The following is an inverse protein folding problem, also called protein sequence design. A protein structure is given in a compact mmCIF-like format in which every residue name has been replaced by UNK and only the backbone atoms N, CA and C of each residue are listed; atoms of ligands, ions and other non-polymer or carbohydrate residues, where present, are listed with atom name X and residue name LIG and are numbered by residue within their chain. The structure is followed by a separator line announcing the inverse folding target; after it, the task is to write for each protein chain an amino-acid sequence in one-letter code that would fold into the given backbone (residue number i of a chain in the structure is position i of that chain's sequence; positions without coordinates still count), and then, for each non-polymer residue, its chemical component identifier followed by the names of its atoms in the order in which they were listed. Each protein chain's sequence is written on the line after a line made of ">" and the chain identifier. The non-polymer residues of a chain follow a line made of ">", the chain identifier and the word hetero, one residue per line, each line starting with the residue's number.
data_IF_843701218414
#
_entry.id   IF_843701218414
#
_cell.length_a   1.000
_cell.length_b   1.000
_cell.length_c   1.000
_cell.angle_alpha   90.00
_cell.angle_beta   90.00
_cell.angle_gamma   90.00
#
_symmetry.space_group_name_H-M   'P 1'
#
loop_
_entity.id
_entity.type
_entity.pdbx_description
1 polymer ?
#
# COMPACT_ATOMS: atom_id res chain seq x y z
N UNK A 1 -1.01 12.57 8.61
CA UNK A 1 -0.29 11.44 8.57
C UNK A 1 1.25 11.11 9.39
N UNK A 2 2.11 12.91 8.80
CA UNK A 2 3.18 12.84 9.45
C UNK A 2 3.00 13.36 10.80
N UNK A 3 2.23 14.01 11.40
CA UNK A 3 1.83 14.14 12.71
C UNK A 3 1.64 12.94 13.87
N UNK A 4 1.21 11.96 13.48
CA UNK A 4 1.55 10.50 14.52
C UNK A 4 2.37 9.88 14.55
N UNK A 5 3.61 10.35 13.55
CA UNK A 5 5.21 9.50 13.45
C UNK A 5 5.93 11.17 13.77
N UNK A 6 5.45 12.28 14.25
CA UNK A 6 6.36 12.88 14.96
C UNK A 6 7.28 12.24 16.08
N UNK A 7 8.45 11.67 15.46
CA UNK A 7 9.07 11.32 16.38
C UNK A 7 9.26 12.40 17.74
N UNK A 8 9.78 13.45 17.27
CA UNK A 8 10.25 14.80 18.00
C UNK A 8 8.83 14.31 19.24
N UNK A 9 8.01 14.22 19.22
CA UNK A 9 6.51 14.13 20.35
C UNK A 9 6.61 13.23 20.67
N UNK A 10 7.21 11.99 20.32
CA UNK A 10 7.05 10.55 20.89
C UNK A 10 8.74 10.48 21.86
N UNK A 11 9.75 11.06 21.36
CA UNK A 11 10.91 11.95 22.15
C UNK A 11 11.02 12.53 23.34
N UNK A 12 10.19 13.66 23.15
CA UNK A 12 9.67 14.48 23.93
C UNK A 12 8.71 14.00 25.40
N UNK A 13 7.64 13.13 24.74
CA UNK A 13 6.98 12.09 25.64
C UNK A 13 7.93 11.35 26.81
N UNK A 14 8.41 10.78 26.03
CA UNK A 14 9.62 9.66 26.46
C UNK A 14 10.84 10.51 27.90
N UNK A 15 11.17 11.63 27.03
CA UNK A 15 12.63 12.77 27.79
C UNK A 15 11.65 13.02 28.69
N UNK A 16 10.67 13.69 28.48
CA UNK A 16 9.81 14.68 29.44
C UNK A 16 9.32 13.85 30.67
N UNK A 17 9.01 12.51 30.10
CA UNK A 17 8.14 11.80 31.22
C UNK A 17 9.35 10.60 32.17
N UNK A 18 10.41 11.26 31.69
CA UNK A 18 11.96 10.10 32.14
C UNK A 18 12.47 10.98 33.38
N UNK A 19 12.42 12.61 32.83
CA UNK A 19 12.94 14.02 33.75
C UNK A 19 12.01 14.69 34.55
N UNK A 20 10.95 14.59 34.17
CA UNK A 20 9.53 15.12 35.40
C UNK A 20 8.50 14.05 36.03
N UNK A 21 8.47 13.03 35.74
CA UNK A 21 7.60 11.98 36.26
C UNK A 21 6.20 12.36 35.67
N UNK A 22 6.06 12.70 35.16
CA UNK A 22 4.61 13.07 34.06
C UNK A 22 4.87 12.30 32.93
N UNK A 23 5.07 10.89 32.55
CA UNK A 23 5.63 9.98 31.75
C UNK A 23 3.50 9.01 31.86
N UNK A 24 2.90 10.05 30.93
CA UNK A 24 2.06 9.21 30.51
C UNK A 24 1.80 7.75 29.66
N UNK A 25 1.90 7.10 29.72
CA UNK A 25 2.19 5.29 29.87
C UNK A 25 1.34 5.33 28.42
N UNK A 26 0.20 5.15 28.74
CA UNK A 26 -1.14 5.12 28.18
C UNK A 26 -1.25 5.82 26.92
N UNK A 27 -1.10 7.13 27.03
CA UNK A 27 -0.92 8.06 25.43
C UNK A 27 0.20 7.32 24.90
N UNK A 28 1.45 7.17 24.96
CA UNK A 28 2.33 6.62 24.29
C UNK A 28 2.06 5.08 24.06
N UNK A 29 1.36 4.45 24.39
CA UNK A 29 0.73 3.26 24.08
C UNK A 29 -0.16 3.54 22.91
N UNK A 30 -1.15 4.83 22.70
CA UNK A 30 -2.00 4.75 22.22
C UNK A 30 -1.35 5.32 20.82
N UNK A 31 -0.87 6.13 20.82
CA UNK A 31 0.31 6.94 19.83
C UNK A 31 1.21 5.38 19.07
N UNK A 32 1.91 4.86 19.98
CA UNK A 32 1.84 3.28 18.87
C UNK A 32 1.05 2.82 18.35
N UNK A 33 -0.18 2.52 18.75
CA UNK A 33 -1.29 2.02 18.37
C UNK A 33 -1.34 2.56 16.69
N UNK A 34 -1.85 3.84 16.71
CA UNK A 34 -2.48 4.83 15.90
C UNK A 34 -1.12 4.74 14.72
N UNK A 35 -0.04 4.58 14.79
CA UNK A 35 1.22 4.22 14.39
C UNK A 35 1.29 3.23 13.53
N UNK A 36 1.02 2.49 14.27
CA UNK A 36 0.91 0.73 13.39
C UNK A 36 -0.22 0.50 12.61
N UNK A 37 -1.43 1.19 13.24
CA UNK A 37 -2.67 1.20 12.04
C UNK A 37 -2.39 2.08 10.96
N UNK A 38 -2.24 2.74 11.45
CA UNK A 38 -1.48 3.99 9.82
C UNK A 38 -0.55 3.15 8.84
N UNK A 39 0.72 2.49 9.40
CA UNK A 39 1.29 1.55 8.63
C UNK A 39 0.90 0.27 7.71
N UNK A 40 -0.55 -0.19 8.25
CA UNK A 40 -1.11 -1.18 8.14
C UNK A 40 -2.22 -0.50 6.94
N UNK A 41 -2.51 0.36 7.12
CA UNK A 41 -3.29 1.52 5.58
C UNK A 41 -2.78 1.30 4.78
N UNK A 42 -1.43 2.24 4.96
CA UNK A 42 -0.61 2.20 3.97
C UNK A 42 0.14 1.26 2.85
N UNK A 43 0.54 -0.15 3.67
CA UNK A 43 0.86 -0.99 3.09
C UNK A 43 -0.06 -1.76 2.48
N UNK A 44 -1.45 -1.67 3.28
CA UNK A 44 -2.51 -2.28 2.83
C UNK A 44 -2.97 -2.46 1.61
N UNK A 45 -3.75 -0.90 1.56
CA UNK A 45 -4.51 0.13 0.79
C UNK A 45 -3.54 0.75 -0.53
N UNK A 46 -3.07 1.90 -0.13
CA UNK A 46 -2.40 2.24 -0.74
C UNK A 46 -1.57 2.11 -1.73
N UNK A 47 -0.43 1.17 -1.65
CA UNK A 47 0.54 0.07 -2.30
C UNK A 47 -0.30 -0.45 -3.01
N UNK A 48 -1.44 -1.43 -2.86
CA UNK A 48 -2.41 -2.56 -3.41
C UNK A 48 -2.68 -1.29 -4.78
N UNK A 49 -3.55 -0.54 -4.22
CA UNK A 49 -3.90 0.38 -5.67
C UNK A 49 -2.66 1.02 -6.61
N UNK A 50 -1.70 0.96 -6.10
CA UNK A 50 -0.92 1.93 -7.24
C UNK A 50 -0.06 0.81 -7.94
N UNK A 51 -0.33 -0.37 -7.26
CA UNK A 51 0.35 -1.86 -7.71
C UNK A 51 -0.77 -2.29 -8.64
N UNK A 52 -1.90 -2.01 -8.57
CA UNK A 52 -2.88 -2.44 -9.42
C UNK A 52 -2.95 -1.42 -10.88
N UNK A 53 -2.46 -0.33 -10.56
CA UNK A 53 -2.18 0.88 -11.74
C UNK A 53 -0.97 0.28 -12.85
N UNK A 54 0.14 -0.25 -11.42
CA UNK A 54 1.11 -0.55 -12.58
C UNK A 54 1.03 -1.84 -13.35
N UNK A 55 0.38 -2.79 -12.45
CA UNK A 55 0.25 -4.31 -12.93
C UNK A 55 -1.07 -4.16 -13.82
N UNK A 56 -1.76 -3.06 -14.59
CA UNK A 56 -2.94 -2.96 -15.72
C UNK A 56 -2.06 -2.51 -16.75
N UNK A 57 -0.35 -2.64 -16.63
CA UNK A 57 0.02 -1.79 -18.07
C UNK A 57 1.14 -3.13 -18.17
N UNK A 58 1.37 -3.89 -17.13
CA UNK A 58 2.12 -5.54 -17.92
C UNK A 58 0.97 -6.42 -18.22
N UNK A 59 -0.32 -6.17 -17.52
CA UNK A 59 -2.30 -7.39 -18.60
C UNK A 59 -2.05 -6.88 -20.19
N UNK A 60 -1.75 -5.33 -20.53
CA UNK A 60 -1.54 -4.89 -21.53
C UNK A 60 0.11 -5.10 -22.22
N UNK A 61 0.69 -5.96 -21.81
CA UNK A 61 2.06 -5.89 -22.63
C UNK A 61 2.67 -4.83 -22.84
N UNK A 62 2.64 -3.95 -21.91
CA UNK A 62 3.65 -2.53 -21.40
C UNK A 62 4.34 -2.37 -20.53
N UNK A 63 5.66 -2.04 -20.31
CA UNK A 63 6.40 -2.25 -19.53
C UNK A 63 6.20 -2.68 -18.28
N UNK A 64 6.25 -4.47 -19.03
CA UNK A 64 6.33 -5.66 -17.96
C UNK A 64 7.59 -5.95 -17.01
N UNK A 65 8.72 -5.62 -17.47
CA UNK A 65 9.81 -5.21 -16.72
C UNK A 65 10.14 -4.81 -14.89
N UNK A 66 9.32 -3.42 -15.36
CA UNK A 66 8.92 -2.42 -14.36
C UNK A 66 7.29 -3.31 -13.94
N UNK A 67 6.88 -3.78 -13.87
CA UNK A 67 5.53 -4.96 -13.76
C UNK A 67 6.22 -5.80 -12.74
N UNK A 68 6.57 -6.37 -12.96
CA UNK A 68 7.59 -7.84 -12.45
C UNK A 68 8.83 -7.41 -11.37
N UNK A 69 8.93 -6.26 -11.74
CA UNK A 69 9.99 -5.42 -10.67
C UNK A 69 9.16 -5.03 -9.47
N UNK A 70 7.64 -4.19 -9.71
CA UNK A 70 6.88 -3.96 -8.72
C UNK A 70 6.08 -5.43 -7.85
N UNK A 71 6.17 -6.69 -8.57
CA UNK A 71 5.34 -7.38 -8.23
C UNK A 71 6.17 -8.01 -7.31
N UNK A 72 7.78 -8.06 -7.35
CA UNK A 72 8.77 -8.65 -6.13
C UNK A 72 8.48 -7.56 -4.59
N UNK A 73 8.07 -6.31 -5.16
CA UNK A 73 7.81 -5.40 -3.89
C UNK A 73 6.59 -5.48 -3.31
N UNK A 74 5.82 -6.01 -3.83
CA UNK A 74 4.36 -6.09 -3.45
C UNK A 74 4.51 -7.17 -2.33
N UNK A 75 5.30 -8.24 -3.19
CA UNK A 75 5.62 -9.60 -1.63
C UNK A 75 5.96 -9.58 -0.69
N UNK A 76 7.18 -8.31 -0.51
CA UNK A 76 7.59 -8.01 0.82
C UNK A 76 6.74 -7.04 1.55
N UNK A 77 5.99 -6.60 0.48
CA UNK A 77 5.02 -5.75 1.55
C UNK A 77 3.59 -6.66 2.11
N UNK A 78 3.50 -7.29 1.32
CA UNK A 78 2.93 -9.06 1.86
C UNK A 78 3.01 -8.82 3.53
N UNK A 79 4.76 -9.50 3.72
CA UNK A 79 4.89 -9.67 4.80
C UNK A 79 5.01 -8.93 5.72
N UNK A 80 5.28 -7.03 5.69
CA UNK A 80 4.68 -5.99 6.31
C UNK A 80 3.22 -6.22 6.67
N UNK A 81 3.02 -6.38 6.06
CA UNK A 81 0.93 -6.19 6.34
C UNK A 81 0.52 -7.22 7.11
N UNK A 82 1.31 -8.27 6.82
CA UNK A 82 0.79 -9.61 7.86
C UNK A 82 1.31 -9.18 9.85
N UNK A 83 2.84 -8.71 9.66
CA UNK A 83 3.39 -8.64 10.76
C UNK A 83 2.35 -7.47 11.75
N UNK A 84 1.81 -6.18 10.74
CA UNK A 84 1.45 -5.27 11.14
C UNK A 84 -0.33 -5.61 12.11
N UNK A 85 -0.81 -6.85 10.53
CA UNK A 85 -2.03 -6.95 11.09
C UNK A 85 -1.46 -8.24 12.64
N UNK A 86 -1.10 -8.63 12.63
CA UNK A 86 -0.96 -9.95 13.44
C UNK A 86 -0.64 -9.27 15.60
N UNK A 87 0.20 -7.95 14.68
CA UNK A 87 0.33 -6.65 16.18
C UNK A 87 -0.91 -6.60 16.67
N UNK A 88 -1.72 -5.97 15.74
CA UNK A 88 -3.07 -5.18 15.97
C UNK A 88 -3.95 -6.17 17.02
N UNK A 89 -4.31 -7.48 16.02
CA UNK A 89 -4.94 -8.41 16.28
C UNK A 89 -4.35 -9.08 18.05
N UNK A 90 -3.16 -9.25 17.95
CA UNK A 90 -3.04 -9.94 19.18
C UNK A 90 -2.97 -8.63 20.21
N UNK A 91 -2.67 -7.36 19.83
CA UNK A 91 -3.24 -5.99 21.21
C UNK A 91 -4.51 -6.15 21.22
N UNK A 92 -5.29 -6.28 20.67
CA UNK A 92 -7.11 -6.45 20.45
C UNK A 92 -7.34 -7.83 21.34
N UNK A 93 -7.00 -8.97 21.05
CA UNK A 93 -6.84 -10.41 21.77
C UNK A 93 -6.59 -10.10 23.54
N UNK A 94 -5.87 -8.99 23.76
CA UNK A 94 -5.76 -8.78 25.06
C UNK A 94 -3.77 -9.31 25.43
N UNK A 95 -3.28 -9.52 24.49
CA UNK A 95 -1.54 -9.95 25.26
C UNK A 95 -1.04 -8.88 26.19
N UNK A 96 -1.63 -7.76 25.43
CA UNK A 96 -1.11 -6.53 26.61
C UNK A 96 -2.50 -6.00 27.16
N UNK A 97 -3.53 -6.12 28.52
CA UNK A 97 -4.53 -5.14 28.83
C UNK A 97 -5.02 -4.10 28.43
N UNK A 98 -3.62 -3.37 28.84
CA UNK A 98 -3.59 -1.92 28.10
C UNK A 98 -3.94 -1.62 26.74
N UNK A 99 -3.70 -2.66 26.17
CA UNK A 99 -3.45 -2.43 24.31
C UNK A 99 -4.55 -2.84 24.02
N UNK A 100 -5.43 -4.04 25.27
CA UNK A 100 -6.52 -4.04 24.58
C UNK A 100 -7.79 -3.11 25.01
N UNK A 101 -7.38 -2.09 25.97
CA UNK A 101 -8.15 -1.37 26.31
C UNK A 101 -8.57 -0.14 24.83
N UNK A 102 -7.24 0.08 24.83
CA UNK A 102 -6.67 1.36 23.73
C UNK A 102 -7.44 0.70 22.18
N UNK A 103 -7.44 -0.38 21.80
CA UNK A 103 -7.68 -1.03 20.72
C UNK A 103 -8.99 -0.95 20.71
N UNK A 104 -10.28 -1.07 21.63
CA UNK A 104 -11.19 -0.30 21.76
C UNK A 104 -11.69 0.88 21.53
N UNK A 105 -11.04 1.41 22.30
CA UNK A 105 -10.99 3.29 22.28
C UNK A 105 -10.97 4.06 20.86
N UNK A 106 -9.90 2.83 20.48
CA UNK A 106 -9.57 3.61 19.08
C UNK A 106 -10.38 3.15 17.76
N UNK A 107 -11.10 1.92 17.82
CA UNK A 107 -12.17 1.31 17.11
C UNK A 107 -12.47 2.55 16.00
N UNK A 108 -13.24 3.26 16.32
CA UNK A 108 -13.67 4.95 15.63
C UNK A 108 -12.93 5.45 14.96
N UNK A 109 -11.46 5.90 15.18
CA UNK A 109 -10.46 7.07 15.16
C UNK A 109 -9.74 5.71 13.52
N UNK A 110 -9.71 4.38 14.34
CA UNK A 110 -9.15 3.68 12.90
C UNK A 110 -9.96 3.48 11.59
N UNK A 111 -11.26 3.42 12.16
CA UNK A 111 -12.47 3.21 11.33
C UNK A 111 -12.37 4.33 10.13
N UNK A 112 -12.45 5.67 10.65
CA UNK A 112 -12.34 7.21 9.84
C UNK A 112 -11.15 7.19 9.32
N UNK A 113 -9.76 6.61 9.93
CA UNK A 113 -8.73 6.68 8.89
C UNK A 113 -8.91 5.54 7.47
N UNK A 114 -9.32 4.30 8.06
CA UNK A 114 -9.68 3.21 6.39
C UNK A 114 -10.85 4.47 5.28
N UNK A 115 -11.60 5.06 6.24
CA UNK A 115 -12.32 6.29 5.61
C UNK A 115 -11.99 6.86 4.39
N UNK A 116 -11.44 8.14 5.11
CA UNK A 116 -10.55 8.94 4.73
C UNK A 116 -9.68 8.18 3.55
N UNK A 117 -8.86 7.31 3.99
CA UNK A 117 -7.70 6.80 2.86
C UNK A 117 -8.50 6.50 1.24
N UNK A 118 -9.70 5.81 1.84
CA UNK A 118 -10.43 5.14 0.65
C UNK A 118 -10.75 6.82 -0.27
N UNK A 119 -11.59 7.61 0.44
CA UNK A 119 -11.66 9.15 -0.55
C UNK A 119 -10.61 9.48 -1.21
N UNK A 120 -9.53 9.36 -0.22
CA UNK A 120 -8.38 10.22 -1.13
C UNK A 120 -7.47 9.52 -1.78
N UNK A 121 -7.79 7.72 -2.14
CA UNK A 121 -7.21 6.81 -3.61
C UNK A 121 -8.57 7.16 -4.24
N UNK A 122 -9.62 7.67 -3.80
CA UNK A 122 -10.64 7.44 -5.07
C UNK A 122 -10.86 8.70 -5.74
N UNK A 123 -10.23 9.33 -5.15
CA UNK A 123 -9.75 11.26 -5.64
C UNK A 123 -8.88 11.12 -6.63
N UNK A 124 -7.61 10.56 -6.20
CA UNK A 124 -6.46 9.98 -6.91
C UNK A 124 -6.98 8.98 -8.01
N UNK A 125 -7.63 7.72 -8.10
CA UNK A 125 -8.24 7.34 -9.09
C UNK A 125 -8.57 8.22 -10.43
N UNK A 126 -9.86 9.16 -9.37
CA UNK A 126 -10.69 10.22 -10.33
C UNK A 126 -9.36 10.97 -11.45
N UNK A 127 -8.38 11.51 -10.56
CA UNK A 127 -7.20 12.28 -11.43
C UNK A 127 -6.74 11.55 -12.62
N UNK A 128 -6.07 10.18 -12.17
CA UNK A 128 -5.28 9.47 -13.07
C UNK A 128 -6.16 9.06 -14.51
N UNK A 129 -7.56 9.17 -14.26
CA UNK A 129 -8.35 8.71 -15.19
C UNK A 129 -9.12 9.76 -15.87
N UNK A 130 -8.91 10.84 -15.49
CA UNK A 130 -9.56 12.59 -16.04
C UNK A 130 -9.35 12.87 -17.59
N UNK A 131 -8.22 11.84 -18.46
CA UNK A 131 -8.21 11.72 -19.71
C UNK A 131 -8.95 10.92 -20.46
N UNK A 132 -8.42 9.63 -19.90
CA UNK A 132 -9.60 8.59 -20.11
C UNK A 132 -9.31 7.19 -19.09
N UNK A 133 -9.51 6.06 -19.82
CA UNK A 133 -9.31 4.74 -19.32
C UNK A 133 -8.21 3.68 -19.55
N UNK A 134 -7.72 3.00 -19.34
CA UNK A 134 -6.40 1.84 -19.86
C UNK A 134 -7.73 0.56 -19.85
N UNK A 135 -7.18 -0.37 -21.13
CA UNK A 135 -7.98 -1.74 -21.05
C UNK A 135 -7.80 -2.19 -19.92
N UNK A 136 -8.44 -2.73 -19.57
CA UNK A 136 -8.75 -3.66 -18.15
C UNK A 136 -9.22 -2.64 -16.78
N UNK A 137 -8.80 -1.23 -17.10
CA UNK A 137 -9.03 -0.60 -15.76
C UNK A 137 -9.69 0.47 -15.85
N UNK A 138 -10.50 1.14 -15.08
CA UNK A 138 -11.14 2.15 -14.85
C UNK A 138 -11.35 2.69 -14.07
N UNK A 139 -11.81 4.46 -13.78
CA UNK A 139 -12.00 5.06 -12.29
C UNK A 139 -12.61 4.27 -11.48
N UNK A 140 -14.24 3.88 -12.27
CA UNK A 140 -14.83 2.76 -11.36
C UNK A 140 -14.45 1.38 -10.98
N UNK A 141 -13.48 0.58 -11.71
CA UNK A 141 -13.37 -0.67 -11.31
C UNK A 141 -12.21 -0.16 -10.31
N UNK A 142 -11.64 0.72 -10.52
CA UNK A 142 -10.64 1.25 -9.09
C UNK A 142 -10.79 1.57 -7.65
N UNK A 143 -12.22 2.13 -7.90
CA UNK A 143 -13.09 2.34 -6.39
C UNK A 143 -13.65 1.49 -5.88
N UNK A 144 -13.97 0.45 -7.23
CA UNK A 144 -14.53 -1.06 -6.50
C UNK A 144 -13.47 -1.53 -5.36
N UNK A 145 -12.27 -1.75 -6.06
CA UNK A 145 -11.47 -2.27 -6.08
C UNK A 145 -10.32 -1.96 -4.23
N UNK A 146 -10.21 -0.44 -4.49
CA UNK A 146 -10.28 0.03 -3.05
C UNK A 146 -11.24 0.10 -1.93
N UNK A 147 -12.34 0.09 -2.07
CA UNK A 147 -13.21 -0.53 -1.28
C UNK A 147 -13.79 -1.67 -0.86
N UNK A 148 -13.45 -2.70 -1.29
CA UNK A 148 -13.19 -4.58 -1.77
C UNK A 148 -12.09 -4.62 -0.65
N UNK A 149 -10.74 -4.16 -1.11
CA UNK A 149 -9.04 -4.54 -0.62
C UNK A 149 -9.61 -3.69 1.09
N UNK A 150 -10.22 -2.62 1.13
CA UNK A 150 -10.30 -1.70 2.49
C UNK A 150 -11.30 -2.43 3.59
N UNK A 151 -12.06 -3.26 2.61
CA UNK A 151 -13.01 -4.19 3.61
C UNK A 151 -12.34 -5.27 4.32
N UNK A 152 -11.08 -5.96 3.27
CA UNK A 152 -10.58 -7.41 3.45
C UNK A 152 -9.77 -6.94 5.09
N UNK A 153 -9.00 -5.88 4.68
CA UNK A 153 -7.87 -5.27 5.60
C UNK A 153 -8.83 -4.72 6.75
N UNK A 154 -9.63 -4.13 7.25
CA UNK A 154 -10.19 -4.01 8.79
C UNK A 154 -10.74 -5.28 8.75
N UNK A 155 -11.76 -5.87 8.20
CA UNK A 155 -11.39 -7.62 8.72
C UNK A 155 -10.32 -8.21 9.62
N UNK A 156 -9.21 -8.48 9.07
CA UNK A 156 -8.12 -8.86 9.22
C UNK A 156 -7.42 -7.93 10.74
N UNK A 157 -7.77 -6.89 11.04
CA UNK A 157 -7.71 -6.20 11.88
C UNK A 157 -8.55 -6.19 13.08
N UNK A 158 -9.61 -6.77 13.08
CA UNK A 158 -11.28 -7.40 14.09
C UNK A 158 -12.04 -5.75 13.99
N UNK A 159 -11.76 -5.22 12.97
CA UNK A 159 -12.71 -3.57 12.63
C UNK A 159 -13.81 -4.15 11.62
N UNK A 160 -14.97 -3.63 11.92
CA UNK A 160 -16.13 -4.42 10.71
C UNK A 160 -16.30 -3.67 9.25
N UNK A 161 -16.41 -4.20 8.58
CA UNK A 161 -16.37 -3.41 7.26
C UNK A 161 -16.83 -2.34 7.22
N UNK A 162 -16.90 -1.04 6.46
CA UNK A 162 -17.63 -0.34 6.65
C UNK A 162 -18.53 0.04 4.88
N UNK A 163 -17.69 -0.12 3.96
CA UNK A 163 -17.62 0.24 2.47
C UNK A 163 -18.86 -1.07 1.95
N UNK A 164 -19.90 -0.37 1.35
CA UNK A 164 -21.08 -1.25 0.40
C UNK A 164 -20.12 -1.35 -0.65
N UNK A 165 -20.10 -2.84 -0.98
CA UNK A 165 -19.36 -3.58 -1.87
C UNK A 165 -20.07 -4.13 -2.58
N UNK A 166 -20.57 -4.12 -3.86
CA UNK A 166 -21.06 -4.45 -4.32
C UNK A 166 -20.57 -6.47 -5.00
N UNK A 167 -19.17 -6.30 -4.96
CA UNK A 167 -18.81 -7.37 -5.44
C UNK A 167 -17.81 -8.62 -4.51
N UNK A 168 -18.76 -9.21 -3.91
CA UNK A 168 -18.17 -10.43 -3.19
C UNK A 168 -16.35 -10.83 -3.22
N UNK A 169 -15.84 -10.96 -4.71
CA UNK A 169 -15.24 -11.33 -5.36
C UNK A 169 -13.86 -9.74 -5.91
N UNK A 170 -13.03 -10.44 -5.69
CA UNK A 170 -12.07 -9.50 -6.40
C UNK A 170 -12.50 -8.45 -7.73
N UNK A 171 -12.94 -7.37 -7.98
CA UNK A 171 -12.76 -6.37 -8.84
C UNK A 171 -12.26 -6.25 -9.75
N UNK A 172 -11.07 -7.08 -9.60
CA UNK A 172 -9.62 -6.92 -10.32
C UNK A 172 -8.83 -8.00 -10.45
N UNK A 173 -9.22 -9.03 -10.94
CA UNK A 173 -8.84 -10.43 -10.23
C UNK A 173 -7.77 -10.95 -11.06
N UNK A 174 -7.36 -9.67 -12.00
CA UNK A 174 -6.23 -10.48 -12.96
C UNK A 174 -4.74 -9.70 -11.62
N UNK A 175 -5.04 -8.83 -10.85
CA UNK A 175 -4.45 -8.56 -10.12
C UNK A 175 -3.16 -9.57 -8.91
N UNK A 176 -4.28 -10.76 -9.11
CA UNK A 176 -3.67 -11.69 -7.93
C UNK A 176 -2.79 -12.63 -8.93
N UNK A 177 -2.71 -12.50 -9.97
CA UNK A 177 -1.25 -13.09 -11.08
C UNK A 177 -0.21 -12.33 -10.50
N UNK A 178 -0.65 -10.98 -10.68
CA UNK A 178 0.91 -10.28 -9.72
C UNK A 178 1.29 -10.45 -8.57
N UNK A 179 0.18 -10.68 -7.31
CA UNK A 179 0.06 -10.47 -6.32
C UNK A 179 0.64 -11.92 -5.81
N UNK A 180 0.72 -13.17 -6.46
CA UNK A 180 0.91 -14.52 -5.72
C UNK A 180 2.46 -14.73 -6.41
N UNK A 181 2.93 -14.71 -4.85
CA UNK A 181 4.51 -14.91 -4.66
C UNK A 181 4.66 -16.09 -4.94
N UNK A 182 3.80 -17.46 -5.01
CA UNK A 182 4.08 -18.95 -5.56
C UNK A 182 4.59 -18.93 -6.98
N UNK A 183 5.88 -19.08 -6.83
CA UNK A 183 6.82 -19.60 -8.14
C UNK A 183 7.29 -18.26 -8.80
N UNK A 184 7.57 -16.81 -7.96
CA UNK A 184 8.12 -15.97 -8.07
C UNK A 184 9.59 -15.98 -7.72
N UNK A 185 10.13 -17.27 -7.54
CA UNK A 185 11.83 -17.32 -7.33
C UNK A 185 12.97 -16.65 -8.54
N UNK A 186 12.42 -16.37 -9.10
CA UNK A 186 13.78 -15.72 -10.62
C UNK A 186 14.11 -14.32 -10.61
N UNK A 187 14.64 -13.96 -10.47
CA UNK A 187 15.11 -12.07 -10.60
C UNK A 187 14.47 -11.91 -11.62
N UNK A 188 14.09 -10.57 -11.91
CA UNK A 188 13.51 -10.20 -12.81
C UNK A 188 14.28 -10.74 -14.23
N UNK A 189 15.80 -9.84 -14.37
CA UNK A 189 15.99 -10.44 -15.77
C UNK A 189 16.32 -12.07 -15.94
N UNK A 190 16.08 -12.71 -15.62
CA UNK A 190 15.31 -14.50 -15.43
C UNK A 190 14.39 -14.47 -15.97
N UNK A 191 13.59 -14.06 -16.08
CA UNK A 191 11.69 -13.75 -16.15
C UNK A 191 12.16 -13.20 -17.99
N UNK A 192 11.04 -14.28 -18.90
CA UNK A 192 11.26 -13.89 -20.13
C UNK A 192 10.38 -13.02 -20.57
N UNK A 193 10.40 -11.60 -21.13
CA UNK A 193 9.46 -10.54 -21.69
C UNK A 193 9.06 -10.88 -22.91
N UNK A 194 7.73 -10.94 -22.91
CA UNK A 194 6.90 -11.06 -24.54
C UNK A 194 7.39 -10.17 -25.36
N UNK A 195 7.13 -8.84 -24.70
CA UNK A 195 6.80 -7.38 -25.29
C UNK A 195 8.35 -6.79 -25.67
N UNK A 196 9.53 -7.84 -25.44
CA UNK A 196 10.75 -7.31 -25.39
C UNK A 196 11.26 -7.18 -27.08
N UNK A 197 10.89 -6.77 -27.88
CA UNK A 197 11.45 -6.37 -29.34
C UNK A 197 13.22 -6.31 -29.76
N UNK A 198 13.62 -7.59 -30.08
CA UNK A 198 15.26 -7.52 -30.18
C UNK A 198 15.23 -6.69 -31.40
N UNK A 199 15.89 -5.99 -31.03
CA UNK A 199 16.43 -4.52 -31.92
C UNK A 199 15.65 -3.70 -32.36
N UNK A 200 14.51 -3.66 -31.77
CA UNK A 200 13.84 -2.42 -31.59
C UNK A 200 14.73 -0.76 -30.85
N UNK A 201 15.61 -0.85 -30.67
CA UNK A 201 16.47 0.24 -30.42
C UNK A 201 16.67 0.74 -31.48
N UNK A 202 15.70 2.41 -31.65
CA UNK A 202 15.96 3.12 -32.25
C UNK A 202 17.43 3.63 -31.87
N UNK A 203 18.44 3.92 -32.07
CA UNK A 203 19.44 4.02 -32.19
C UNK A 203 19.38 5.70 -32.70
N UNK A 204 19.09 6.75 -31.74
CA UNK A 204 18.76 7.76 -32.19
C UNK A 204 20.19 8.97 -32.37
N UNK A 205 20.94 8.16 -31.96
CA UNK A 205 22.45 8.74 -32.16
C UNK A 205 23.40 8.43 -33.58
N UNK A 206 23.06 9.33 -34.25
CA UNK A 206 24.59 8.91 -35.53
C UNK A 206 25.78 9.48 -35.06
N UNK A 207 26.96 8.78 -36.21
CA UNK A 207 27.91 9.03 -35.86
C UNK A 207 28.61 10.55 -36.16
N UNK A 208 27.59 11.67 -36.32
CA UNK A 208 27.66 13.08 -36.43
C UNK A 208 26.59 13.84 -35.28
N UNK A 209 25.95 13.09 -34.75
CA UNK A 209 25.47 14.07 -33.46
C UNK A 209 26.27 14.74 -32.14
N UNK A 210 27.55 13.85 -31.85
CA UNK A 210 28.74 14.91 -31.49
C UNK A 210 29.96 15.31 -32.29
N UNK A 211 29.89 15.77 -33.55
CA UNK A 211 30.67 16.08 -34.58
C UNK A 211 30.99 17.80 -34.26
N UNK A 212 30.24 18.33 -33.25
CA UNK A 212 29.98 19.92 -32.86
C UNK A 212 30.86 20.33 -31.85
N UNK A 213 30.78 18.74 -31.21
CA UNK A 213 31.18 18.82 -29.36
C UNK A 213 33.31 18.72 -29.81
N UNK A 214 33.67 20.06 -29.74
CA UNK A 214 35.42 20.08 -29.28
C UNK A 214 35.51 19.52 -27.94
N UNK A 215 36.66 18.82 -27.18
CA UNK A 215 36.99 18.73 -25.78
C UNK A 215 37.77 19.43 -25.83
#
# INVERSE_FOLDING_TARGET
>A
HAHEFDNGQMWDLARDGHTTGRYDRKELKRKLYRAVANVNILEGIRFYVSFACSFAFGENKLMEGSAKILSLIARDESQHLVITQNILKKWAQGDDPEMEEISREEKEYVTQMFKKTVDEEKAWANYLFKEGSMIGLNEKLLHNYVEWIANRRMKAIDIDPVFDVVARNNPLPWTQHWLNSKGQQNAPQETEIESYVVGGIKQDVKGDTFAGFSL
#
